data_IF_941502159699
#
_entry.id   IF_941502159699
#
_cell.length_a   1.000
_cell.length_b   1.000
_cell.length_c   1.000
_cell.angle_alpha   90.00
_cell.angle_beta   90.00
_cell.angle_gamma   90.00
#
_symmetry.space_group_name_H-M   'P 1'
#
loop_
_entity.id
_entity.type
_entity.pdbx_description
1 polymer ?
#
# COMPACT_ATOMS: atom_id res chain seq x y z
N UNK A 1 5.17 -7.89 -23.73
CA UNK A 1 6.13 -7.32 -22.63
C UNK A 1 6.76 -8.50 -22.50
N UNK A 2 8.05 -7.82 -22.55
CA UNK A 2 9.37 -9.37 -22.54
C UNK A 2 9.59 -10.31 -21.69
N UNK A 3 9.91 -11.21 -22.16
CA UNK A 3 9.75 -12.13 -20.50
C UNK A 3 10.41 -11.79 -19.85
N UNK A 4 10.83 -12.33 -18.35
CA UNK A 4 12.04 -11.79 -17.57
C UNK A 4 13.28 -12.50 -18.06
N UNK A 5 13.91 -11.91 -17.45
CA UNK A 5 15.75 -12.54 -17.58
C UNK A 5 15.92 -13.53 -16.72
N UNK A 6 16.77 -14.76 -16.36
CA UNK A 6 17.28 -15.45 -15.66
C UNK A 6 17.83 -14.32 -14.63
N UNK A 7 18.57 -13.33 -14.79
CA UNK A 7 19.07 -12.87 -13.84
C UNK A 7 17.94 -12.48 -12.99
N UNK A 8 16.52 -11.60 -13.36
CA UNK A 8 15.29 -11.55 -12.67
C UNK A 8 14.82 -12.26 -12.22
N UNK A 9 14.92 -13.14 -12.48
CA UNK A 9 14.60 -14.68 -11.71
C UNK A 9 15.13 -15.07 -10.86
N UNK A 10 16.41 -15.18 -10.75
CA UNK A 10 17.57 -15.54 -9.49
C UNK A 10 17.29 -14.44 -8.80
N UNK A 11 17.33 -13.23 -9.10
CA UNK A 11 17.06 -12.18 -7.86
C UNK A 11 15.30 -12.38 -7.04
N UNK A 12 14.39 -12.92 -8.01
CA UNK A 12 13.49 -12.93 -7.18
C UNK A 12 13.37 -14.48 -6.45
N UNK A 13 13.73 -15.69 -6.46
CA UNK A 13 13.91 -16.90 -5.83
C UNK A 13 14.82 -16.69 -4.82
N UNK A 14 16.29 -15.35 -5.05
CA UNK A 14 16.72 -15.30 -3.53
C UNK A 14 16.03 -14.65 -2.60
N UNK A 15 15.06 -13.35 -2.87
CA UNK A 15 14.46 -13.14 -2.04
C UNK A 15 13.08 -14.00 -1.37
N UNK A 16 12.15 -14.84 -2.16
CA UNK A 16 11.63 -15.70 -1.55
C UNK A 16 12.11 -16.68 -1.18
N UNK A 17 13.02 -17.13 -1.06
CA UNK A 17 14.16 -18.26 -0.68
C UNK A 17 14.32 -17.64 0.85
N UNK A 18 14.83 -16.29 1.49
CA UNK A 18 15.19 -15.73 2.16
C UNK A 18 13.97 -15.36 2.94
N UNK A 19 12.49 -15.28 2.59
CA UNK A 19 11.35 -15.53 3.72
C UNK A 19 10.89 -17.28 3.66
N UNK A 20 10.84 -18.15 2.94
CA UNK A 20 10.78 -19.59 3.20
C UNK A 20 12.35 -19.88 4.69
N UNK A 21 13.11 -19.56 4.35
CA UNK A 21 14.00 -19.86 5.59
C UNK A 21 13.75 -19.62 7.05
N UNK A 22 13.23 -18.37 7.13
CA UNK A 22 12.45 -18.23 8.40
C UNK A 22 12.30 -18.69 9.22
N UNK A 23 12.36 -19.22 10.32
CA UNK A 23 11.35 -20.29 11.53
C UNK A 23 9.98 -19.83 11.46
N UNK A 24 9.40 -18.19 11.37
CA UNK A 24 8.25 -17.60 11.61
C UNK A 24 7.38 -18.28 10.29
N UNK A 25 7.68 -18.79 9.40
CA UNK A 25 7.26 -18.58 7.81
C UNK A 25 6.69 -20.27 7.89
N UNK A 26 7.24 -21.03 8.23
CA UNK A 26 6.51 -22.39 8.30
C UNK A 26 5.12 -22.78 8.18
N UNK A 27 4.29 -22.11 8.59
CA UNK A 27 2.58 -22.00 8.07
C UNK A 27 2.09 -21.47 7.22
N UNK A 28 3.38 -21.13 6.07
CA UNK A 28 2.79 -20.13 4.64
C UNK A 28 3.74 -20.89 3.89
N UNK A 29 4.08 -22.15 4.32
CA UNK A 29 5.05 -23.35 3.21
C UNK A 29 4.41 -24.24 2.27
N UNK A 30 3.18 -24.40 2.96
CA UNK A 30 2.55 -25.43 2.42
C UNK A 30 1.02 -24.72 2.35
N UNK A 31 -0.30 -25.65 0.99
CA UNK A 31 -0.96 -24.91 1.06
C UNK A 31 -2.04 -25.47 2.23
N UNK A 32 -2.81 -24.24 2.66
CA UNK A 32 -3.62 -24.50 4.10
C UNK A 32 -4.45 -26.04 3.66
N UNK A 33 -4.42 -26.75 4.77
CA UNK A 33 -5.40 -28.01 4.72
C UNK A 33 -6.59 -27.74 5.57
N UNK A 34 -7.60 -26.66 4.86
CA UNK A 34 -8.80 -26.39 5.52
C UNK A 34 -9.48 -27.11 5.66
N UNK A 35 -9.38 -28.59 4.96
CA UNK A 35 -10.49 -29.45 5.11
C UNK A 35 -9.74 -30.12 6.55
N UNK A 36 -8.41 -30.54 6.69
CA UNK A 36 -7.99 -30.87 7.32
C UNK A 36 -8.00 -30.46 8.81
N UNK A 37 -8.28 -29.60 8.96
CA UNK A 37 -8.23 -28.30 9.84
C UNK A 37 -9.86 -28.02 10.10
N UNK A 38 -10.88 -28.37 9.47
CA UNK A 38 -12.61 -28.13 9.47
C UNK A 38 -13.29 -26.86 9.40
N UNK A 39 -11.99 -26.36 8.51
CA UNK A 39 -12.77 -24.85 8.34
C UNK A 39 -12.98 -24.30 6.83
N UNK A 40 -14.58 -24.98 7.17
CA UNK A 40 -15.31 -25.47 6.03
C UNK A 40 -15.62 -23.61 5.47
N UNK A 41 -15.73 -22.81 5.90
CA UNK A 41 -15.94 -21.75 5.54
C UNK A 41 -14.26 -21.00 4.71
N UNK A 42 -13.24 -21.40 4.99
CA UNK A 42 -12.57 -21.16 4.28
C UNK A 42 -12.11 -21.06 2.53
N UNK A 43 -13.02 -21.71 1.79
CA UNK A 43 -13.08 -21.20 0.43
C UNK A 43 -14.30 -20.26 0.23
N UNK A 44 -14.84 -19.92 0.97
CA UNK A 44 -16.25 -18.78 0.99
C UNK A 44 -15.01 -17.54 1.10
N UNK A 45 -14.24 -17.33 2.10
CA UNK A 45 -13.57 -16.20 2.15
C UNK A 45 -12.81 -16.28 1.44
N UNK A 46 -11.41 -17.05 1.16
CA UNK A 46 -10.10 -17.22 0.28
C UNK A 46 -10.36 -17.65 -1.06
N UNK A 47 -10.99 -16.74 -2.11
CA UNK A 47 -11.03 -16.95 -2.78
C UNK A 47 -9.73 -17.52 -4.07
N UNK A 48 -8.30 -17.01 -3.77
CA UNK A 48 -7.35 -17.76 -4.44
C UNK A 48 -6.18 -17.92 -3.50
N UNK A 49 -6.48 -19.68 -3.22
CA UNK A 49 -5.27 -19.74 -1.95
C UNK A 49 -4.00 -20.06 -2.66
N UNK A 50 -2.76 -19.62 -1.69
CA UNK A 50 -1.62 -19.54 -2.37
C UNK A 50 -0.78 -19.72 -0.77
N UNK A 51 0.60 -20.25 -1.57
CA UNK A 51 1.73 -20.54 0.17
C UNK A 51 2.71 -20.65 -1.11
N UNK A 52 4.24 -20.30 -0.08
CA UNK A 52 5.17 -19.85 -0.47
C UNK A 52 5.81 -20.80 -1.33
N UNK A 53 5.41 -22.29 -0.84
CA UNK A 53 6.30 -23.77 -1.64
C UNK A 53 5.67 -23.33 -3.29
N UNK A 54 3.71 -23.43 -3.20
CA UNK A 54 3.61 -22.90 -4.61
C UNK A 54 3.93 -22.19 -5.92
N UNK A 55 4.76 -20.98 -5.16
CA UNK A 55 5.26 -19.80 -5.32
C UNK A 55 6.49 -20.07 -5.87
N UNK A 56 7.12 -21.10 -5.34
CA UNK A 56 8.72 -21.71 -5.38
C UNK A 56 8.67 -22.65 -6.67
N UNK A 57 7.46 -23.39 -6.11
CA UNK A 57 7.12 -24.37 -7.90
C UNK A 57 7.19 -23.56 -9.47
N UNK A 58 5.95 -22.18 -9.13
CA UNK A 58 5.54 -21.53 -10.26
C UNK A 58 6.83 -20.87 -11.02
N UNK A 59 8.10 -20.10 -10.23
CA UNK A 59 8.83 -19.74 -10.25
C UNK A 59 9.76 -20.32 -11.02
N UNK A 60 10.27 -21.62 -10.67
CA UNK A 60 10.98 -22.63 -11.14
C UNK A 60 10.68 -23.24 -12.53
N UNK A 61 8.94 -23.23 -12.75
CA UNK A 61 8.37 -24.01 -13.87
C UNK A 61 8.03 -22.42 -14.97
N UNK A 62 8.38 -21.46 -14.73
CA UNK A 62 8.85 -19.97 -15.44
C UNK A 62 7.25 -19.83 -15.38
N UNK A 63 5.95 -20.40 -14.70
CA UNK A 63 4.34 -19.58 -14.97
C UNK A 63 4.36 -18.37 -14.67
N UNK A 64 5.02 -17.59 -14.50
CA UNK A 64 4.56 -16.04 -13.89
C UNK A 64 5.08 -15.18 -15.36
N UNK A 65 4.65 -14.36 -16.04
CA UNK A 65 4.61 -13.89 -17.41
C UNK A 65 5.95 -12.41 -16.50
N UNK A 66 6.00 -12.10 -15.59
CA UNK A 66 6.64 -11.46 -14.87
C UNK A 66 6.70 -11.05 -13.48
N UNK A 67 8.30 -10.58 -13.29
CA UNK A 67 8.72 -10.78 -11.70
C UNK A 67 7.35 -9.61 -10.90
N UNK A 68 6.75 -8.47 -11.41
CA UNK A 68 5.30 -8.39 -10.58
C UNK A 68 4.28 -9.40 -10.32
N UNK A 69 4.25 -10.31 -11.47
CA UNK A 69 3.25 -11.32 -11.34
C UNK A 69 3.30 -12.54 -10.24
N UNK A 70 4.51 -12.75 -10.13
CA UNK A 70 4.96 -13.56 -8.99
C UNK A 70 4.93 -12.93 -7.78
N UNK A 71 5.24 -11.32 -7.72
CA UNK A 71 5.28 -10.73 -6.35
C UNK A 71 3.62 -10.59 -5.78
N UNK A 72 2.82 -10.54 -6.88
CA UNK A 72 1.43 -11.01 -6.50
C UNK A 72 1.07 -12.23 -5.56
N UNK A 73 1.68 -13.09 -6.23
CA UNK A 73 1.11 -14.39 -5.64
C UNK A 73 2.12 -14.27 -3.93
N UNK A 74 3.43 -13.78 -3.72
CA UNK A 74 3.34 -13.75 -2.94
C UNK A 74 2.90 -12.77 -1.72
N UNK A 75 2.54 -11.82 -1.98
CA UNK A 75 1.56 -10.69 -1.18
C UNK A 75 0.38 -11.53 -1.37
N UNK A 76 -0.47 -12.36 -1.65
CA UNK A 76 -1.44 -12.97 -1.68
C UNK A 76 -1.51 -13.98 -0.61
N UNK A 77 -0.29 -14.70 0.13
CA UNK A 77 -0.02 -15.73 0.45
C UNK A 77 -0.49 -14.89 2.30
N UNK A 78 0.45 -13.57 2.30
CA UNK A 78 0.20 -12.56 3.51
C UNK A 78 -1.22 -12.07 3.35
N UNK A 79 -2.18 -11.78 2.66
CA UNK A 79 -3.27 -10.70 2.55
C UNK A 79 -4.36 -11.86 2.77
N UNK A 80 -4.17 -13.17 2.40
CA UNK A 80 -4.86 -14.31 2.85
C UNK A 80 -5.37 -14.52 4.06
N UNK A 81 -4.27 -14.57 4.70
CA UNK A 81 -4.11 -14.80 6.03
C UNK A 81 -4.35 -13.87 6.76
N UNK A 82 -4.67 -12.47 6.47
CA UNK A 82 -4.92 -11.66 7.23
C UNK A 82 -6.09 -11.28 6.86
N UNK A 83 -7.16 -12.03 5.71
CA UNK A 83 -8.36 -11.89 5.45
C UNK A 83 -8.96 -12.59 5.94
N UNK A 84 -8.37 -14.12 6.62
CA UNK A 84 -9.36 -15.21 7.06
C UNK A 84 -9.16 -14.72 8.33
N UNK A 85 -7.98 -14.49 9.50
CA UNK A 85 -7.70 -14.46 10.64
C UNK A 85 -8.26 -12.78 11.31
N UNK A 86 -8.68 -12.90 12.43
CA UNK A 86 -9.36 -11.55 12.77
C UNK A 86 -8.01 -10.78 12.80
N UNK A 87 -8.31 -9.12 12.52
CA UNK A 87 -7.76 -7.94 13.14
C UNK A 87 -6.91 -8.27 14.30
N UNK A 88 -5.64 -8.26 14.49
CA UNK A 88 -5.04 -8.52 16.05
C UNK A 88 -4.39 -9.89 16.33
N UNK A 89 -5.11 -10.89 15.65
CA UNK A 89 -4.98 -12.15 15.94
C UNK A 89 -3.16 -12.53 15.78
N UNK A 90 -2.21 -13.49 16.47
CA UNK A 90 -0.88 -13.81 16.29
C UNK A 90 -0.47 -14.47 15.01
N UNK A 91 -1.89 -14.75 14.04
CA UNK A 91 -1.43 -15.16 12.21
C UNK A 91 -1.50 -14.01 11.65
N UNK A 92 -2.68 -12.91 12.47
CA UNK A 92 -2.68 -11.76 11.34
C UNK A 92 -1.41 -11.06 11.89
N UNK A 93 -0.54 -10.40 12.96
CA UNK A 93 0.69 -9.95 13.13
C UNK A 93 1.62 -10.12 12.20
N UNK A 94 1.99 -11.91 12.56
CA UNK A 94 2.80 -12.36 12.00
C UNK A 94 2.74 -12.03 10.19
N UNK A 95 1.49 -12.34 10.17
CA UNK A 95 1.04 -12.29 8.06
C UNK A 95 2.05 -10.33 7.55
N UNK A 96 0.94 -9.74 8.58
CA UNK A 96 1.40 -8.34 8.49
C UNK A 96 2.61 -8.02 8.56
N UNK A 97 3.77 -8.53 9.62
CA UNK A 97 4.97 -8.38 9.73
C UNK A 97 5.87 -9.00 8.46
N UNK A 98 5.68 -10.48 8.10
CA UNK A 98 5.93 -10.99 6.96
C UNK A 98 5.87 -10.21 5.60
N UNK A 99 4.49 -9.39 5.17
CA UNK A 99 4.12 -8.62 4.29
C UNK A 99 5.45 -7.47 4.08
N UNK A 100 5.48 -7.16 5.61
CA UNK A 100 6.27 -5.36 5.40
C UNK A 100 7.60 -6.06 4.81
N UNK A 101 8.49 -6.97 5.71
CA UNK A 101 9.69 -7.63 5.08
C UNK A 101 10.03 -8.40 3.83
N UNK A 102 8.70 -8.81 3.59
CA UNK A 102 8.86 -8.79 1.66
C UNK A 102 8.71 -7.80 0.61
N UNK A 103 8.39 -6.84 1.17
CA UNK A 103 8.13 -5.21 0.30
C UNK A 103 9.33 -4.62 0.69
N UNK A 104 9.83 -4.90 1.67
CA UNK A 104 11.63 -4.12 2.29
C UNK A 104 12.56 -4.99 0.71
N UNK A 105 12.04 -6.10 0.74
CA UNK A 105 13.42 -6.43 -0.23
C UNK A 105 13.04 -6.98 -1.39
N UNK A 106 11.64 -6.92 -1.44
CA UNK A 106 10.83 -6.36 -3.35
C UNK A 106 11.36 -5.17 -3.71
N UNK A 107 11.78 -4.09 -2.89
CA UNK A 107 11.52 -2.92 -3.51
C UNK A 107 12.83 -3.06 -3.77
N UNK A 108 13.78 -3.15 -2.71
CA UNK A 108 15.05 -3.71 -3.41
C UNK A 108 15.36 -4.16 -4.60
N UNK A 109 15.12 -5.12 -4.91
CA UNK A 109 14.89 -6.24 -5.93
C UNK A 109 14.44 -4.92 -7.48
N UNK A 110 13.69 -4.42 -7.31
CA UNK A 110 12.95 -3.77 -8.22
C UNK A 110 14.17 -2.28 -8.32
N UNK A 111 14.90 -1.82 -7.46
CA UNK A 111 15.65 -1.08 -7.86
C UNK A 111 16.80 -1.30 -8.14
N UNK A 112 17.63 -2.65 -8.00
CA UNK A 112 18.78 -3.34 -8.36
C UNK A 112 18.88 -3.76 -9.53
N UNK A 113 17.93 -4.00 -10.05
CA UNK A 113 17.25 -4.75 -11.25
C UNK A 113 16.47 -3.45 -12.42
N UNK A 114 16.21 -2.47 -11.92
CA UNK A 114 15.55 -1.24 -12.64
C UNK A 114 14.40 -1.62 -13.38
N UNK A 115 13.23 -2.84 -12.21
CA UNK A 115 11.98 -3.00 -13.10
C UNK A 115 11.30 -1.57 -13.33
N UNK A 116 10.71 -1.71 -14.71
CA UNK A 116 9.31 -0.89 -14.74
C UNK A 116 8.30 -1.36 -14.25
N UNK A 117 8.22 -1.44 -12.80
CA UNK A 117 6.95 -1.54 -11.65
C UNK A 117 6.27 -0.30 -11.94
N UNK A 118 5.03 -0.29 -12.43
CA UNK A 118 4.21 1.36 -12.33
C UNK A 118 4.23 1.57 -10.67
N UNK A 119 4.37 2.47 -10.61
CA UNK A 119 4.99 2.69 -9.25
C UNK A 119 3.53 3.18 -8.35
N UNK A 120 2.16 2.88 -8.98
CA UNK A 120 0.94 3.50 -8.59
C UNK A 120 0.32 1.78 -7.31
N UNK A 121 0.82 0.84 -7.59
CA UNK A 121 0.46 0.25 -7.25
C UNK A 121 1.31 -0.88 -5.85
N UNK A 122 2.02 -0.09 -5.45
CA UNK A 122 2.91 -0.48 -4.07
C UNK A 122 2.40 -0.05 -2.66
N UNK A 123 1.81 1.05 -3.22
CA UNK A 123 0.91 1.85 -2.02
C UNK A 123 -0.16 1.65 -1.70
N UNK A 124 -0.97 0.98 -3.06
CA UNK A 124 -2.32 1.18 -2.39
C UNK A 124 -3.11 -0.33 -2.28
N UNK A 125 -2.02 -1.27 -2.03
CA UNK A 125 -2.11 -2.51 -1.81
C UNK A 125 -2.19 -3.06 -0.54
N UNK A 126 -1.58 -2.45 0.51
CA UNK A 126 -1.36 -2.72 1.70
C UNK A 126 -2.45 -2.10 2.93
N UNK A 127 -3.04 -1.79 2.53
CA UNK A 127 -4.50 -1.07 2.99
C UNK A 127 -3.40 -0.50 4.41
N UNK A 128 -1.97 -0.32 4.95
CA UNK A 128 -1.16 0.04 5.79
C UNK A 128 -0.83 1.28 5.04
N UNK A 129 -1.40 2.68 5.51
CA UNK A 129 -0.74 3.96 5.48
C UNK A 129 0.90 3.74 5.93
N UNK A 130 1.97 3.62 5.55
CA UNK A 130 3.16 3.98 6.09
C UNK A 130 3.65 5.27 6.94
N UNK A 131 4.25 5.60 7.91
CA UNK A 131 4.79 6.24 8.41
C UNK A 131 5.47 7.38 7.73
N UNK A 132 6.04 6.93 6.78
CA UNK A 132 6.38 7.95 5.98
C UNK A 132 5.98 8.23 4.91
N UNK A 133 4.58 8.17 4.25
CA UNK A 133 3.48 8.32 3.90
C UNK A 133 2.66 9.22 4.84
N UNK A 134 2.80 9.37 5.85
CA UNK A 134 2.20 10.14 6.60
C UNK A 134 2.71 11.35 6.73
N UNK A 135 3.71 11.47 7.32
CA UNK A 135 5.01 12.45 7.01
C UNK A 135 4.66 12.98 5.89
N UNK A 136 5.20 12.58 4.72
CA UNK A 136 4.80 12.77 3.87
C UNK A 136 3.48 14.04 3.14
N UNK A 137 2.49 13.56 3.11
CA UNK A 137 1.16 14.33 3.59
C UNK A 137 0.81 15.48 4.26
N UNK A 138 1.49 15.05 6.12
CA UNK A 138 1.44 16.03 6.95
C UNK A 138 2.42 17.07 6.27
N UNK A 139 3.69 16.76 5.72
CA UNK A 139 4.34 17.98 4.75
C UNK A 139 3.54 18.90 3.91
N UNK A 140 2.50 18.00 3.12
CA UNK A 140 2.37 18.96 1.56
C UNK A 140 1.02 19.76 2.79
N UNK A 141 0.02 19.22 3.21
CA UNK A 141 -0.74 20.20 4.30
C UNK A 141 -0.22 21.61 4.75
N UNK A 142 1.46 21.98 4.79
CA UNK A 142 1.55 22.69 5.03
C UNK A 142 2.01 23.83 3.95
N UNK A 143 1.79 23.20 2.35
CA UNK A 143 2.62 23.94 1.59
C UNK A 143 0.79 24.04 0.70
N UNK A 144 -0.11 23.65 1.21
CA UNK A 144 -1.35 24.08 0.72
C UNK A 144 -2.21 25.43 1.02
N UNK A 145 -2.75 26.11 0.12
CA UNK A 145 -3.54 27.49 0.04
C UNK A 145 -4.43 27.33 1.22
N UNK A 146 -4.73 28.33 1.74
CA UNK A 146 -5.45 28.37 2.87
C UNK A 146 -7.09 28.03 2.26
N UNK A 147 -7.39 27.77 0.91
CA UNK A 147 -8.67 27.95 0.78
C UNK A 147 -8.90 26.57 0.80
N UNK A 148 -7.80 25.57 0.10
CA UNK A 148 -7.71 23.91 -0.09
C UNK A 148 -7.66 23.39 0.87
N UNK A 149 -6.72 23.63 1.83
CA UNK A 149 -6.74 23.40 3.26
C UNK A 149 -8.24 23.59 4.13
N UNK A 150 -8.98 24.47 3.68
CA UNK A 150 -10.03 24.74 4.30
C UNK A 150 -11.24 23.48 3.60
N UNK A 151 -10.93 23.53 2.18
CA UNK A 151 -12.05 22.46 1.64
C UNK A 151 -11.71 20.93 2.13
N UNK A 152 -9.81 20.46 2.23
CA UNK A 152 -9.67 19.21 2.83
C UNK A 152 -10.26 19.07 3.92
N UNK A 153 -10.08 19.95 5.20
CA UNK A 153 -11.06 19.92 6.51
C UNK A 153 -12.06 19.82 6.83
N UNK A 154 -13.06 20.39 5.80
CA UNK A 154 -14.35 19.99 5.51
C UNK A 154 -14.56 18.39 5.04
N UNK A 155 -14.16 18.20 4.14
CA UNK A 155 -13.95 16.75 3.43
C UNK A 155 -13.39 15.65 4.82
N UNK A 156 -12.39 16.31 5.48
CA UNK A 156 -12.14 14.92 7.23
C UNK A 156 -13.67 14.99 7.68
N UNK A 157 -14.22 16.53 7.89
CA UNK A 157 -14.95 16.34 9.12
C UNK A 157 -16.06 15.42 8.38
N UNK A 158 -16.79 15.72 7.66
CA UNK A 158 -18.01 15.06 6.80
C UNK A 158 -17.47 13.34 6.44
N UNK A 159 -16.53 13.04 6.59
CA UNK A 159 -16.36 11.39 5.96
C UNK A 159 -15.38 10.86 7.22
N UNK A 160 -14.38 11.81 8.02
CA UNK A 160 -14.36 11.02 9.39
C UNK A 160 -14.17 12.25 10.77
N UNK A 161 -14.95 12.78 11.17
CA UNK A 161 -15.21 13.32 12.26
C UNK A 161 -14.07 13.16 13.44
N UNK A 162 -14.11 11.81 13.60
CA UNK A 162 -13.00 11.66 14.62
C UNK A 162 -11.39 11.44 15.18
N UNK A 163 -10.85 11.59 13.46
CA UNK A 163 -9.96 12.06 12.84
C UNK A 163 -9.58 13.51 13.20
N UNK A 164 -10.56 14.52 13.73
CA UNK A 164 -10.18 16.21 13.55
C UNK A 164 -10.99 16.66 15.00
N UNK A 165 -10.31 17.30 15.80
CA UNK A 165 -10.20 18.48 16.85
C UNK A 165 -10.43 19.46 16.16
N UNK A 166 -11.56 20.07 16.43
CA UNK A 166 -11.77 21.64 16.34
C UNK A 166 -11.74 22.25 17.73
N UNK A 167 -11.07 23.49 18.22
CA UNK A 167 -11.44 23.92 19.33
C UNK A 167 -12.07 24.97 19.05
N UNK A 168 -12.93 25.61 19.42
CA UNK A 168 -14.05 26.32 19.01
C UNK A 168 -13.48 27.97 19.59
N UNK A 169 -12.43 27.79 20.36
CA UNK A 169 -12.22 29.33 20.83
C UNK A 169 -11.04 29.74 20.17
N UNK A 170 -10.40 29.03 19.30
CA UNK A 170 -9.05 29.46 18.57
C UNK A 170 -9.41 28.95 16.72
N UNK A 171 -8.97 29.35 15.71
CA UNK A 171 -9.10 28.70 14.30
C UNK A 171 -8.03 28.05 14.43
N UNK A 172 -8.18 26.93 15.05
CA UNK A 172 -7.24 25.66 14.78
C UNK A 172 -8.00 24.37 15.13
N UNK A 173 -7.40 23.79 14.24
CA UNK A 173 -7.93 22.20 14.05
C UNK A 173 -7.06 21.27 14.16
N UNK A 174 -6.73 20.49 14.77
CA UNK A 174 -5.74 19.60 14.90
C UNK A 174 -6.73 18.26 14.05
N UNK A 175 -5.58 17.85 13.26
CA UNK A 175 -5.59 16.58 12.62
C UNK A 175 -5.20 15.39 12.84
N UNK A 176 -5.88 14.38 13.65
CA UNK A 176 -5.14 12.99 14.00
C UNK A 176 -4.76 12.15 12.37
N UNK A 177 -3.79 11.78 12.00
CA UNK A 177 -3.71 11.25 10.86
C UNK A 177 -3.69 9.41 10.56
N UNK A 178 -3.64 8.68 12.37
CA UNK A 178 -3.64 7.90 12.88
C UNK A 178 -5.36 7.35 12.76
N UNK A 179 -6.31 8.19 12.57
CA UNK A 179 -7.38 7.58 13.06
C UNK A 179 -8.42 7.88 11.12
N UNK A 180 -7.12 8.12 10.82
CA UNK A 180 -7.73 8.51 9.12
C UNK A 180 -7.78 6.91 8.41
N UNK A 181 -9.38 6.55 8.05
CA UNK A 181 -8.55 5.01 7.44
C UNK A 181 -7.93 5.17 5.82
N UNK A 182 -7.15 3.95 5.86
CA UNK A 182 -6.76 4.01 4.55
C UNK A 182 -7.19 4.26 2.95
N UNK A 183 -8.66 4.05 3.05
CA UNK A 183 -8.98 4.36 1.62
C UNK A 183 -9.12 6.19 1.49
N UNK A 184 -9.49 6.65 2.80
CA UNK A 184 -9.68 8.12 3.10
C UNK A 184 -8.24 8.96 2.49
N UNK A 185 -7.55 7.98 3.30
CA UNK A 185 -5.86 8.66 3.10
C UNK A 185 -5.50 8.78 1.92
N UNK A 186 -5.79 7.72 1.19
CA UNK A 186 -5.33 7.57 -0.54
C UNK A 186 -6.29 8.79 -1.29
N UNK A 187 -8.03 8.88 -0.78
CA UNK A 187 -8.31 9.93 -1.19
C UNK A 187 -7.62 11.39 -1.29
N UNK A 188 -7.52 11.78 0.51
CA UNK A 188 -6.77 13.00 0.20
C UNK A 188 -5.39 13.10 0.17
N UNK A 189 -4.97 12.37 -0.86
CA UNK A 189 -3.50 12.15 -0.92
C UNK A 189 -3.57 12.61 -2.40
N UNK A 190 -4.72 12.35 -2.89
CA UNK A 190 -4.61 12.53 -4.93
C UNK A 190 -5.39 14.09 -4.51
N UNK A 191 -6.39 14.26 -3.55
CA UNK A 191 -6.89 15.94 -3.64
C UNK A 191 -5.70 16.45 -3.55
N UNK A 192 -4.78 16.73 -2.63
CA UNK A 192 -3.60 17.48 -2.17
C UNK A 192 -2.80 17.63 -3.54
N UNK A 193 -2.32 16.54 -4.13
CA UNK A 193 -1.69 16.05 -5.43
C UNK A 193 -2.49 16.98 -6.00
N UNK A 194 -3.86 17.04 -6.61
CA UNK A 194 -4.25 17.84 -8.20
C UNK A 194 -4.44 19.45 -7.12
N UNK A 195 -4.52 20.12 -5.96
CA UNK A 195 -4.52 21.51 -5.78
C UNK A 195 -2.89 22.00 -6.14
N UNK A 196 -1.91 21.13 -6.16
CA UNK A 196 -0.48 21.95 -6.71
C UNK A 196 -0.58 22.02 -8.47
N UNK A 197 -1.52 21.54 -8.98
CA UNK A 197 -1.70 21.71 -10.57
C UNK A 197 -2.06 22.88 -11.05
N UNK A 198 -2.89 23.76 -9.92
CA UNK A 198 -3.96 24.82 -10.03
C UNK A 198 -2.97 25.85 -9.81
N UNK A 199 -1.89 26.05 -11.06
CA UNK A 199 -1.37 27.57 -10.58
C UNK A 199 -2.19 28.82 -11.80
N UNK A 200 -2.75 30.14 -10.99
CA UNK A 200 -3.68 30.55 -11.55
C UNK A 200 -2.89 31.36 -12.58
N UNK A 201 -3.85 31.96 -13.84
CA UNK A 201 -3.07 32.19 -15.41
C UNK A 201 -3.64 33.65 -15.00
N UNK A 202 -2.26 34.38 -14.85
CA UNK A 202 -1.84 36.14 -14.57
C UNK A 202 -2.52 36.71 -15.67
N UNK A 203 -3.41 37.68 -14.42
CA UNK A 203 -3.93 38.41 -15.26
C UNK A 203 -3.52 39.62 -15.22
N UNK A 204 -2.80 39.91 -16.48
CA UNK A 204 -1.97 41.27 -16.91
C UNK A 204 -3.11 42.55 -16.60
N UNK A 205 -2.45 43.31 -15.55
CA UNK A 205 -2.73 44.72 -15.28
C UNK A 205 -2.34 45.37 -16.62
N UNK A 206 -3.64 46.01 -16.32
CA UNK A 206 -3.84 47.41 -17.33
C UNK A 206 -2.82 48.34 -17.22
N UNK A 207 -2.47 49.18 -18.58
CA UNK A 207 -1.72 50.30 -18.53
C UNK A 207 -2.93 51.37 -19.22
N UNK A 208 -3.13 52.49 -18.30
CA UNK A 208 -3.93 53.80 -18.80
C UNK A 208 -2.87 54.62 -19.83
N UNK A 209 -4.19 55.15 -20.56
CA UNK A 209 -4.66 56.78 -20.51
C UNK A 209 -4.96 57.59 -21.02
N UNK A 210 -5.34 58.33 -20.13
CA UNK A 210 -6.77 59.53 -20.16
C UNK A 210 -5.75 60.53 -20.53
N UNK A 211 -6.55 61.71 -20.77
CA UNK A 211 -6.04 63.00 -21.36
C UNK A 211 -4.98 62.84 -22.06
#
# INVERSE_FOLDING_TARGET
>A
MTPPTDTQWTAMSKVLQSMIQRSDTEPFRVPVDWKGMGLFDYPTLIKKPMDLGSVKRNINARKYKSIPEAAEDIRLVWTNCMTYNQDGSDFFLLAKNLSKKFEEKYSKLVNDLQLDVKSESLSSISGVVTLDEKRSFAKSLYTLSKEDLGKLIVEVDHKCPAALTKNMGEDEAELNVDKIPPALFAELKTFVANCHTSTPAGTKKGTKRKA
#
